data_IF_933763953115
#
_entry.id   IF_933763953115
#
_cell.length_a   1.000
_cell.length_b   1.000
_cell.length_c   1.000
_cell.angle_alpha   90.00
_cell.angle_beta   90.00
_cell.angle_gamma   90.00
#
_symmetry.space_group_name_H-M   'P 1'
#
loop_
_entity.id
_entity.type
_entity.pdbx_description
1 polymer ?
#
# COMPACT_ATOMS: atom_id res chain seq x y z
N UNK A 1 -8.18 -7.89 14.34
CA UNK A 1 -6.57 -7.54 14.81
C UNK A 1 -6.52 -6.69 13.57
N UNK A 2 -5.51 -5.72 14.13
CA UNK A 2 -4.73 -5.19 12.62
C UNK A 2 -3.68 -5.93 12.10
N UNK A 3 -3.27 -6.21 11.10
CA UNK A 3 -1.96 -6.74 10.57
C UNK A 3 -1.25 -5.48 9.84
N UNK A 4 -0.05 -6.01 9.90
CA UNK A 4 0.71 -5.24 9.12
C UNK A 4 0.96 -5.68 7.63
N UNK A 5 0.75 -4.39 6.78
CA UNK A 5 0.51 -4.52 5.22
C UNK A 5 1.98 -3.80 4.79
N UNK A 6 2.70 -4.43 4.04
CA UNK A 6 3.81 -3.58 3.59
C UNK A 6 3.24 -3.67 1.74
N UNK A 7 3.21 -1.76 1.43
CA UNK A 7 2.07 -1.88 0.44
C UNK A 7 3.81 -1.43 -0.61
N UNK A 8 4.02 -2.27 -1.94
CA UNK A 8 4.63 -1.57 -2.57
C UNK A 8 3.71 -1.15 -3.82
N UNK A 9 4.48 0.62 -4.60
CA UNK A 9 3.74 1.45 -5.30
C UNK A 9 4.71 1.96 -5.91
N UNK A 10 4.54 1.88 -6.87
CA UNK A 10 5.05 3.27 -8.00
C UNK A 10 4.94 4.45 -7.95
N UNK A 11 5.31 5.44 -7.92
CA UNK A 11 5.33 6.48 -7.40
C UNK A 11 5.19 7.02 -9.03
N UNK A 12 4.83 8.41 -9.10
CA UNK A 12 4.22 8.87 -10.12
C UNK A 12 6.06 8.86 -11.58
N UNK A 13 7.06 9.55 -10.72
CA UNK A 13 8.32 9.36 -10.99
C UNK A 13 8.83 8.17 -11.52
N UNK A 14 7.68 7.15 -11.66
CA UNK A 14 8.64 5.89 -11.87
C UNK A 14 9.62 4.60 -10.65
N UNK A 15 9.54 5.37 -10.13
CA UNK A 15 10.32 4.91 -8.90
C UNK A 15 9.54 3.55 -7.92
N UNK A 16 9.73 2.77 -7.70
CA UNK A 16 8.94 1.91 -6.78
C UNK A 16 9.03 2.05 -5.28
N UNK A 17 8.41 2.19 -4.83
CA UNK A 17 8.58 3.04 -2.89
C UNK A 17 7.74 1.48 -1.98
N UNK A 18 7.71 1.46 -1.35
CA UNK A 18 7.01 0.81 -0.27
C UNK A 18 6.79 1.52 0.94
N UNK A 19 5.50 0.80 1.72
CA UNK A 19 5.45 1.74 3.13
C UNK A 19 4.28 0.64 3.63
N UNK A 20 4.98 0.81 5.17
CA UNK A 20 4.39 0.06 6.20
C UNK A 20 2.50 0.48 6.29
N UNK A 21 1.13 -0.45 6.33
CA UNK A 21 -0.14 0.08 6.29
C UNK A 21 -0.25 -0.96 7.60
N UNK A 22 -0.95 -0.20 8.79
CA UNK A 22 -2.33 -1.18 9.21
C UNK A 22 -2.96 -1.29 9.08
N UNK A 23 -3.44 -2.42 8.62
CA UNK A 23 -5.15 -2.75 8.33
C UNK A 23 -5.81 -4.27 8.72
N UNK A 24 -7.34 -4.44 8.90
CA UNK A 24 -7.87 -5.75 8.81
C UNK A 24 -7.23 -6.39 8.15
N UNK A 25 -7.30 -6.31 7.01
CA UNK A 25 -7.04 -6.78 5.77
C UNK A 25 -6.53 -6.45 4.17
N UNK A 26 -6.18 -7.15 3.43
CA UNK A 26 -5.35 -6.62 2.21
C UNK A 26 -6.05 -5.13 1.54
N UNK A 27 -7.34 -5.40 1.16
CA UNK A 27 -8.09 -4.65 0.62
C UNK A 27 -8.54 -3.10 1.11
N UNK A 28 -8.40 -3.24 2.79
CA UNK A 28 -8.49 -1.80 4.03
C UNK A 28 -6.92 -1.50 3.43
N UNK A 29 -5.83 -2.48 3.35
CA UNK A 29 -4.66 -1.67 3.48
C UNK A 29 -4.52 -1.06 2.20
N UNK A 30 -4.69 -1.15 1.15
CA UNK A 30 -4.93 -0.88 -0.08
C UNK A 30 -5.77 0.52 -0.24
N UNK A 31 -6.73 0.40 0.25
CA UNK A 31 -7.60 1.66 0.45
C UNK A 31 -7.32 2.85 1.43
N UNK A 32 -6.81 2.58 2.28
CA UNK A 32 -5.96 3.22 2.87
C UNK A 32 -4.60 4.08 2.10
N UNK A 33 -3.95 3.05 2.00
CA UNK A 33 -2.91 3.97 0.74
C UNK A 33 -3.07 4.86 -0.16
N UNK A 34 -4.28 4.18 -1.03
CA UNK A 34 -4.96 4.83 -2.57
C UNK A 34 -5.51 6.55 -2.11
N UNK A 35 -5.94 6.31 -0.56
CA UNK A 35 -6.79 7.61 -0.04
C UNK A 35 -5.37 8.89 -0.09
N UNK A 36 -4.62 8.32 0.65
CA UNK A 36 -3.61 9.14 0.58
C UNK A 36 -2.56 9.07 -0.58
N UNK A 37 -3.05 8.58 -1.58
CA UNK A 37 -2.20 8.51 -2.88
C UNK A 37 -2.41 8.00 -4.17
N UNK A 38 -4.04 8.78 -4.08
CA UNK A 38 -4.74 8.42 -5.25
C UNK A 38 -4.01 8.31 -6.52
N UNK A 39 -2.93 8.96 -7.11
CA UNK A 39 -1.93 8.56 -8.16
C UNK A 39 -0.88 7.12 -8.44
N UNK A 40 -0.75 6.65 -7.15
CA UNK A 40 0.33 5.77 -7.19
C UNK A 40 -0.74 4.47 -7.36
N UNK A 41 0.34 3.56 -7.98
CA UNK A 41 0.34 2.19 -8.72
C UNK A 41 0.25 1.17 -8.00
N UNK A 42 -0.09 0.40 -7.11
CA UNK A 42 -0.21 -0.61 -6.62
C UNK A 42 0.74 -1.45 -7.17
N UNK A 43 1.72 -2.11 -6.92
CA UNK A 43 2.53 -3.11 -7.73
C UNK A 43 2.25 -4.21 -6.95
N UNK A 44 2.47 -4.67 -5.53
CA UNK A 44 2.37 -5.98 -4.61
C UNK A 44 1.77 -5.53 -3.20
N UNK A 45 1.50 -5.98 -2.60
CA UNK A 45 0.93 -5.77 -1.34
C UNK A 45 1.48 -6.94 -0.70
N UNK A 46 1.96 -7.28 0.50
CA UNK A 46 3.22 -8.30 1.40
C UNK A 46 2.38 -8.23 2.89
N UNK A 47 1.77 -8.99 3.53
CA UNK A 47 1.28 -9.32 4.51
C UNK A 47 2.94 -9.76 5.19
N UNK A 48 3.16 -8.81 6.81
CA UNK A 48 4.26 -8.89 7.29
C UNK A 48 3.77 -9.22 8.85
#
# INVERSE_FOLDING_TARGET
>A
MAEKYLIYYQAKSGVVKQVPVYASHKEKARESHLKSNPQAKITHIRLL
#
